data_IF_545717296316
#
_entry.id   IF_545717296316
#
_cell.length_a   1.000
_cell.length_b   1.000
_cell.length_c   1.000
_cell.angle_alpha   90.00
_cell.angle_beta   90.00
_cell.angle_gamma   90.00
#
_symmetry.space_group_name_H-M   'P 1'
#
loop_
_entity.id
_entity.type
_entity.pdbx_description
1 polymer ?
#
# COMPACT_ATOMS: atom_id res chain seq x y z
N UNK A 1 13.60 12.54 -8.97
CA UNK A 1 14.12 11.48 -9.98
C UNK A 1 13.80 10.34 -10.05
N UNK A 2 12.65 10.49 -11.18
CA UNK A 2 12.65 8.85 -11.46
C UNK A 2 13.61 7.88 -11.85
N UNK A 3 13.75 6.93 -10.87
CA UNK A 3 15.21 5.49 -11.16
C UNK A 3 14.18 4.98 -12.21
N UNK A 4 14.14 5.93 -13.62
CA UNK A 4 14.11 4.46 -14.46
C UNK A 4 15.01 3.35 -14.65
N UNK A 5 14.62 2.45 -13.92
CA UNK A 5 15.36 1.10 -14.15
C UNK A 5 15.61 0.39 -15.80
N UNK A 6 16.73 0.40 -16.15
CA UNK A 6 17.00 0.48 -17.54
C UNK A 6 16.67 -0.56 -17.70
N UNK A 7 15.71 -1.06 -18.82
CA UNK A 7 14.62 -1.94 -19.47
C UNK A 7 15.05 -3.13 -18.91
N UNK A 8 16.25 -3.87 -19.03
CA UNK A 8 16.95 -4.98 -18.82
C UNK A 8 16.32 -5.69 -17.23
N UNK A 9 16.83 -4.62 -16.73
CA UNK A 9 16.52 -4.64 -15.04
C UNK A 9 15.06 -4.57 -14.42
N UNK A 10 14.19 -4.20 -15.40
CA UNK A 10 12.69 -4.15 -14.78
C UNK A 10 12.32 -5.14 -15.47
N UNK A 11 12.83 -6.01 -16.74
CA UNK A 11 12.44 -6.77 -17.21
C UNK A 11 13.15 -7.87 -16.47
N UNK A 12 13.87 -7.94 -15.82
CA UNK A 12 14.60 -9.08 -14.91
C UNK A 12 13.62 -9.23 -13.84
N UNK A 13 13.25 -8.19 -13.18
CA UNK A 13 12.52 -8.09 -12.00
C UNK A 13 10.96 -8.59 -12.42
N UNK A 14 10.35 -8.21 -13.02
CA UNK A 14 9.01 -8.80 -13.77
C UNK A 14 9.37 -10.68 -14.06
N UNK A 15 10.27 -10.55 -14.63
CA UNK A 15 10.28 -12.32 -14.77
C UNK A 15 10.66 -12.78 -13.58
N UNK A 16 10.99 -12.21 -12.42
CA UNK A 16 11.56 -12.68 -10.87
C UNK A 16 10.41 -13.21 -10.26
N UNK A 17 8.99 -12.40 -10.93
CA UNK A 17 7.85 -11.53 -10.15
C UNK A 17 6.92 -12.84 -10.58
N UNK A 18 7.00 -12.90 -12.11
CA UNK A 18 6.07 -14.10 -13.09
C UNK A 18 6.34 -15.70 -12.33
N UNK A 19 7.83 -15.72 -12.45
CA UNK A 19 8.36 -17.35 -11.45
C UNK A 19 7.96 -17.69 -10.10
N UNK A 20 8.08 -16.19 -9.18
CA UNK A 20 7.11 -16.46 -7.63
C UNK A 20 5.61 -16.91 -7.85
N UNK A 21 4.96 -16.00 -8.77
CA UNK A 21 3.88 -16.16 -8.80
C UNK A 21 3.35 -17.24 -9.66
N UNK A 22 3.70 -18.32 -10.35
CA UNK A 22 3.56 -19.57 -11.18
C UNK A 22 3.66 -20.53 -10.08
N UNK A 23 4.23 -20.31 -9.26
CA UNK A 23 4.76 -21.48 -8.13
C UNK A 23 3.92 -21.01 -7.07
N UNK A 24 3.05 -20.19 -6.87
CA UNK A 24 2.15 -19.71 -5.96
C UNK A 24 1.16 -20.83 -4.98
N UNK A 25 1.16 -21.70 -5.44
CA UNK A 25 0.59 -22.83 -5.23
C UNK A 25 1.24 -23.83 -4.08
N UNK A 26 3.00 -23.63 -4.46
CA UNK A 26 3.82 -24.24 -3.32
C UNK A 26 4.21 -22.85 -2.23
N UNK A 27 5.05 -24.23 -1.46
CA UNK A 27 5.69 -23.65 -0.74
C UNK A 27 6.75 -22.74 -1.00
N UNK A 28 7.37 -22.72 -1.73
CA UNK A 28 8.81 -22.14 -2.40
C UNK A 28 9.09 -20.69 -3.22
N UNK A 29 8.07 -20.34 -3.25
CA UNK A 29 7.72 -19.15 -3.88
C UNK A 29 8.05 -17.71 -3.09
N UNK A 30 8.22 -17.73 -1.85
CA UNK A 30 9.15 -16.89 -1.32
C UNK A 30 10.25 -17.04 -1.54
N UNK A 31 10.97 -17.91 -1.66
CA UNK A 31 12.70 -18.49 -1.45
C UNK A 31 12.95 -18.50 -3.12
N UNK A 32 12.20 -18.64 -3.80
CA UNK A 32 12.48 -18.40 -5.36
C UNK A 32 12.58 -16.85 -5.64
N UNK A 33 11.70 -16.38 -4.97
CA UNK A 33 11.70 -14.65 -5.34
C UNK A 33 13.29 -14.18 -4.27
N UNK A 34 13.33 -14.28 -3.22
CA UNK A 34 14.57 -13.72 -2.31
C UNK A 34 15.45 -14.10 -3.07
N UNK A 35 15.91 -15.87 -3.78
CA UNK A 35 17.41 -15.99 -3.94
C UNK A 35 17.00 -15.07 -5.38
N UNK A 36 16.03 -14.84 -6.19
CA UNK A 36 16.33 -14.41 -8.10
C UNK A 36 16.60 -12.48 -7.39
N UNK A 37 16.23 -11.86 -5.78
CA UNK A 37 16.24 -10.85 -6.24
C UNK A 37 17.86 -10.49 -5.18
N UNK A 38 18.51 -11.45 -4.76
CA UNK A 38 19.47 -11.38 -4.19
C UNK A 38 21.03 -11.82 -5.25
N UNK A 39 20.32 -12.59 -6.22
CA UNK A 39 21.31 -12.76 -7.46
C UNK A 39 21.47 -11.53 -8.06
N UNK A 40 20.26 -10.36 -8.37
CA UNK A 40 20.20 -9.09 -8.92
C UNK A 40 20.75 -8.18 -7.57
N UNK A 41 21.07 -8.54 -6.92
CA UNK A 41 21.33 -7.16 -5.74
C UNK A 41 20.54 -6.34 -5.28
N UNK A 42 18.98 -6.54 -5.62
CA UNK A 42 18.38 -5.38 -5.35
C UNK A 42 18.04 -5.08 -4.46
N UNK A 43 17.91 -3.63 -4.74
CA UNK A 43 17.20 -2.41 -3.95
C UNK A 43 16.18 -2.62 -3.01
N UNK A 44 16.11 -1.47 -2.44
CA UNK A 44 14.75 -1.89 -1.20
C UNK A 44 13.73 -1.09 -1.92
N UNK A 45 13.83 -0.34 -3.20
CA UNK A 45 13.32 -0.28 -3.60
C UNK A 45 12.30 -1.13 -4.96
N UNK A 46 13.29 -1.71 -5.30
CA UNK A 46 12.79 -2.97 -6.41
C UNK A 46 12.50 -4.10 -5.72
N UNK A 47 12.79 -4.82 -4.23
CA UNK A 47 12.48 -5.24 -3.46
C UNK A 47 10.58 -4.75 -3.14
N UNK A 48 10.20 -3.71 -2.64
CA UNK A 48 8.69 -2.95 -2.50
C UNK A 48 7.84 -2.88 -3.40
N UNK A 49 8.50 -2.62 -4.76
CA UNK A 49 7.91 -3.12 -5.99
C UNK A 49 7.03 -4.63 -6.50
N UNK A 50 8.20 -5.29 -6.43
CA UNK A 50 8.12 -6.65 -6.82
C UNK A 50 7.46 -7.21 -5.36
N UNK A 51 7.78 -7.52 -3.86
CA UNK A 51 7.43 -8.15 -2.87
C UNK A 51 5.70 -7.23 -3.00
N UNK A 52 4.85 -6.15 -3.33
CA UNK A 52 3.94 -5.78 -2.64
C UNK A 52 3.16 -6.88 -4.17
N UNK A 53 3.37 -6.62 -5.14
CA UNK A 53 2.53 -7.45 -6.25
C UNK A 53 2.06 -8.83 -5.88
N UNK A 54 3.37 -9.10 -5.82
CA UNK A 54 3.58 -10.63 -5.67
C UNK A 54 2.26 -10.95 -4.44
N UNK A 55 3.27 -10.39 -3.28
CA UNK A 55 1.95 -10.77 -2.33
C UNK A 55 0.81 -10.32 -2.63
N UNK A 56 0.06 -9.25 -3.23
CA UNK A 56 -1.41 -9.04 -3.52
C UNK A 56 -1.88 -10.16 -4.29
N UNK A 57 -0.89 -11.00 -5.43
CA UNK A 57 -1.41 -11.39 -6.28
C UNK A 57 -1.41 -13.06 -5.49
N UNK A 58 -0.40 -13.64 -4.16
CA UNK A 58 -0.97 -14.74 -3.45
C UNK A 58 -2.08 -14.61 -2.67
N UNK A 59 -2.42 -13.63 -2.36
CA UNK A 59 -3.60 -13.12 -1.49
C UNK A 59 -5.04 -13.09 -2.90
N UNK A 60 -4.57 -13.27 -3.89
CA UNK A 60 -5.71 -13.14 -4.89
C UNK A 60 -6.05 -14.67 -5.62
N UNK A 61 -5.25 -15.38 -5.35
CA UNK A 61 -4.77 -16.57 -5.58
C UNK A 61 -5.64 -17.67 -4.44
N UNK A 62 -5.81 -16.69 -3.17
CA UNK A 62 -6.41 -17.81 -2.16
C UNK A 62 -4.79 -18.35 -1.46
N UNK A 63 -3.84 -17.81 -1.28
CA UNK A 63 -2.28 -17.98 -0.63
C UNK A 63 -2.13 -17.00 0.29
N UNK A 64 -1.04 -17.28 0.98
CA UNK A 64 -0.39 -16.08 1.45
C UNK A 64 1.09 -16.41 2.11
N UNK A 65 2.16 -15.12 2.29
CA UNK A 65 3.39 -15.41 2.73
C UNK A 65 3.21 -16.04 4.08
N UNK A 66 1.74 -15.61 4.79
CA UNK A 66 1.91 -16.32 6.41
C UNK A 66 1.94 -17.96 6.40
N UNK A 67 1.27 -18.43 5.56
CA UNK A 67 1.16 -19.92 6.02
C UNK A 67 2.60 -20.54 5.40
N UNK A 68 3.81 -19.64 4.86
CA UNK A 68 5.22 -20.39 4.41
C UNK A 68 5.92 -19.32 5.25
N UNK A 69 6.41 -18.32 5.52
CA UNK A 69 7.01 -17.47 6.34
C UNK A 69 6.44 -17.68 7.88
N UNK A 70 7.59 -17.04 8.56
CA UNK A 70 7.38 -17.04 9.74
C UNK A 70 7.47 -15.90 10.91
N UNK A 71 7.41 -15.12 11.42
CA UNK A 71 7.69 -13.72 12.32
C UNK A 71 9.14 -13.74 12.24
N UNK A 72 9.97 -14.99 12.75
CA UNK A 72 11.47 -14.86 12.52
C UNK A 72 11.81 -13.78 11.29
N UNK A 73 11.39 -14.17 10.24
CA UNK A 73 11.82 -13.43 9.11
C UNK A 73 11.83 -12.04 9.14
N UNK A 74 10.79 -11.72 9.95
CA UNK A 74 10.50 -9.95 9.80
C UNK A 74 11.70 -9.39 11.20
N UNK A 75 11.78 -9.85 11.99
CA UNK A 75 12.27 -9.25 13.78
C UNK A 75 14.04 -9.69 13.43
N UNK A 76 14.50 -11.35 12.98
CA UNK A 76 16.24 -11.58 13.00
C UNK A 76 16.81 -10.59 12.01
N UNK A 77 17.95 -10.38 12.73
CA UNK A 77 19.23 -10.02 12.02
C UNK A 77 20.02 -11.00 11.15
N UNK A 78 20.04 -10.62 9.83
CA UNK A 78 20.91 -11.61 8.85
C UNK A 78 21.94 -11.61 8.05
N UNK A 79 22.44 -12.23 8.13
CA UNK A 79 23.88 -12.40 6.84
C UNK A 79 23.64 -12.15 5.66
N UNK A 80 22.30 -12.69 5.09
CA UNK A 80 21.91 -12.12 3.58
C UNK A 80 21.13 -10.94 3.60
N UNK A 81 21.36 -9.59 3.76
CA UNK A 81 20.41 -8.45 3.85
C UNK A 81 19.46 -8.17 2.73
N UNK A 82 19.36 -8.67 1.46
CA UNK A 82 18.34 -8.62 0.63
C UNK A 82 17.42 -10.05 0.37
N UNK A 83 17.70 -11.25 0.96
CA UNK A 83 16.98 -12.31 1.67
C UNK A 83 16.07 -11.68 2.43
N UNK A 84 16.45 -11.06 3.23
CA UNK A 84 15.45 -11.14 4.39
C UNK A 84 14.75 -9.73 4.93
N UNK A 85 15.05 -8.95 3.80
CA UNK A 85 14.48 -7.71 3.19
C UNK A 85 13.16 -8.46 2.66
N UNK A 86 13.51 -9.32 1.48
CA UNK A 86 11.96 -9.77 0.49
C UNK A 86 11.40 -10.51 1.37
N UNK A 87 11.60 -11.53 2.44
CA UNK A 87 11.10 -11.91 3.43
C UNK A 87 10.61 -11.15 4.27
N UNK A 88 10.41 -10.32 4.75
CA UNK A 88 10.21 -8.88 5.39
C UNK A 88 9.48 -8.35 4.81
N UNK A 89 9.59 -7.82 3.68
CA UNK A 89 8.59 -7.08 2.92
C UNK A 89 7.33 -7.71 2.70
N UNK A 90 7.31 -9.26 1.73
CA UNK A 90 6.36 -10.09 1.57
C UNK A 90 5.57 -10.49 2.30
N UNK A 91 5.84 -10.84 4.23
CA UNK A 91 5.46 -10.98 5.00
C UNK A 91 4.45 -9.66 5.53
N UNK A 92 4.91 -8.27 5.88
CA UNK A 92 4.41 -7.15 6.36
C UNK A 92 3.43 -7.08 5.40
N UNK A 93 3.75 -6.82 3.80
CA UNK A 93 2.61 -6.80 2.77
C UNK A 93 1.44 -7.72 2.88
N UNK A 94 1.50 -8.73 3.02
CA UNK A 94 0.58 -9.94 3.64
C UNK A 94 -0.40 -9.25 4.41
N UNK A 95 0.14 -8.99 5.34
CA UNK A 95 -0.63 -8.64 6.66
C UNK A 95 -1.15 -7.15 6.45
N UNK A 96 -0.26 -6.22 5.59
CA UNK A 96 -1.46 -4.91 5.11
C UNK A 96 -3.12 -5.22 4.74
N UNK A 97 -2.25 -6.32 3.35
CA UNK A 97 -3.92 -6.15 2.52
C UNK A 97 -4.39 -7.08 3.32
N UNK A 98 -4.27 -7.75 4.28
CA UNK A 98 -5.38 -8.07 5.66
C UNK A 98 -5.48 -7.84 6.47
N UNK A 99 -4.84 -5.68 6.73
CA UNK A 99 -5.21 -5.22 7.51
C UNK A 99 -4.58 -5.71 9.19
N UNK A 100 -3.52 -6.27 9.65
CA UNK A 100 -3.52 -7.02 10.45
C UNK A 100 -2.53 -5.48 10.84
N UNK A 101 -2.59 -4.74 11.58
CA UNK A 101 -2.04 -3.33 11.90
C UNK A 101 -1.73 -4.01 13.37
N UNK A 102 -1.96 -4.64 13.81
CA UNK A 102 -1.51 -4.84 15.21
C UNK A 102 -0.63 -5.76 15.58
N UNK A 103 -0.89 -6.84 14.44
CA UNK A 103 0.60 -8.02 13.90
C UNK A 103 1.68 -7.01 13.24
N UNK A 104 1.88 -6.21 12.19
CA UNK A 104 2.81 -5.30 12.22
C UNK A 104 2.96 -4.51 12.98
N UNK A 105 2.56 -3.67 13.98
CA UNK A 105 3.13 -2.97 14.76
C UNK A 105 3.94 -3.81 16.21
N UNK A 106 3.45 -4.87 16.48
CA UNK A 106 4.24 -5.70 17.51
C UNK A 106 5.40 -6.29 17.05
N UNK A 107 5.45 -6.77 15.64
CA UNK A 107 6.74 -7.38 15.05
C UNK A 107 7.86 -5.87 14.41
N UNK A 108 7.57 -5.59 14.08
CA UNK A 108 8.34 -3.97 13.76
C UNK A 108 9.01 -3.39 15.19
N UNK A 109 8.44 -3.41 16.05
CA UNK A 109 8.19 -2.74 17.53
C UNK A 109 10.19 -3.41 17.76
N UNK A 110 10.00 -4.60 17.13
CA UNK A 110 11.29 -5.97 17.47
C UNK A 110 12.27 -5.89 16.78
N UNK A 111 12.41 -5.00 15.71
CA UNK A 111 13.16 -4.91 14.63
C UNK A 111 14.23 -3.71 15.04
N UNK A 112 15.47 -4.13 15.19
CA UNK A 112 16.83 -3.40 15.21
C UNK A 112 16.54 -2.11 14.39
N UNK A 113 16.26 -0.70 14.92
CA UNK A 113 16.24 0.49 14.12
C UNK A 113 17.46 0.72 12.97
N UNK A 114 18.58 0.31 13.17
CA UNK A 114 19.60 0.37 12.10
C UNK A 114 19.01 -0.48 10.70
N UNK A 115 18.48 -1.29 10.56
CA UNK A 115 17.75 -1.89 9.43
C UNK A 115 16.70 -1.36 8.93
N UNK A 116 15.57 -0.45 9.66
CA UNK A 116 14.53 0.41 9.50
C UNK A 116 14.77 1.63 9.34
N UNK A 117 15.81 1.95 8.86
CA UNK A 117 16.75 3.43 8.52
C UNK A 117 17.17 3.32 6.69
N UNK A 118 17.60 1.79 6.88
CA UNK A 118 18.35 1.52 5.32
C UNK A 118 16.73 1.00 4.63
N UNK A 119 15.71 1.08 5.22
CA UNK A 119 14.59 0.33 4.54
C UNK A 119 13.54 1.20 4.73
N UNK A 120 13.14 2.04 3.50
CA UNK A 120 11.89 3.40 4.21
C UNK A 120 11.11 2.38 3.94
N UNK A 121 10.83 1.33 3.12
CA UNK A 121 9.46 0.26 2.89
C UNK A 121 8.96 -0.82 4.10
N UNK A 122 9.83 -1.11 5.18
CA UNK A 122 9.54 -1.43 6.19
C UNK A 122 9.14 -0.42 6.77
N UNK A 123 9.62 0.95 7.35
CA UNK A 123 9.54 2.04 8.05
C UNK A 123 8.00 2.64 7.26
N UNK A 124 7.67 2.40 6.09
CA UNK A 124 6.63 2.23 5.71
C UNK A 124 5.08 1.87 6.54
N UNK A 125 5.10 0.56 6.01
CA UNK A 125 4.69 -0.47 6.71
C UNK A 125 4.28 -0.80 8.24
N UNK A 126 5.41 0.23 9.21
CA UNK A 126 5.17 0.54 10.47
C UNK A 126 4.28 1.88 10.48
N UNK A 127 4.38 2.67 9.54
CA UNK A 127 3.26 3.86 9.85
C UNK A 127 1.97 3.51 9.27
N UNK A 128 1.81 2.42 8.45
CA UNK A 128 0.64 1.94 7.72
C UNK A 128 0.28 1.77 9.65
N UNK A 129 0.48 0.62 10.30
CA UNK A 129 0.27 -0.17 10.77
C UNK A 129 -0.16 1.12 12.93
N UNK A 130 0.01 2.09 12.32
CA UNK A 130 0.07 3.06 13.45
C UNK A 130 -1.25 3.98 12.81
N UNK A 131 -1.13 4.49 11.53
CA UNK A 131 -2.22 5.32 10.74
C UNK A 131 -3.21 4.93 10.62
N UNK A 132 -3.51 3.23 10.65
CA UNK A 132 -4.51 2.71 10.46
C UNK A 132 -5.00 2.59 11.14
N UNK A 133 -4.59 2.31 12.54
CA UNK A 133 -5.20 2.24 13.86
C UNK A 133 -5.45 3.71 14.55
N UNK A 134 -5.59 4.84 13.71
CA UNK A 134 -5.84 6.00 13.95
C UNK A 134 -4.99 7.04 15.25
N UNK A 135 -3.65 5.98 15.32
CA UNK A 135 -2.89 6.36 16.48
C UNK A 135 -1.82 7.78 15.66
N UNK A 136 -2.21 8.93 16.25
CA UNK A 136 -1.17 10.26 15.71
C UNK A 136 -0.16 10.44 15.85
N UNK A 137 0.62 9.49 16.51
CA UNK A 137 2.16 8.96 16.55
C UNK A 137 2.70 8.79 15.20
N UNK A 138 1.68 7.80 14.39
CA UNK A 138 1.60 7.45 12.99
C UNK A 138 2.12 8.78 12.19
N UNK A 139 2.27 10.05 12.48
CA UNK A 139 2.25 11.27 11.65
C UNK A 139 3.54 11.82 11.56
N UNK A 140 4.26 11.02 13.05
CA UNK A 140 5.34 11.24 12.67
C UNK A 140 6.26 9.92 11.75
N UNK A 141 5.75 9.01 11.93
CA UNK A 141 6.46 7.98 10.67
C UNK A 141 6.22 8.32 9.56
N UNK A 142 5.19 8.59 8.91
CA UNK A 142 4.55 9.37 7.74
C UNK A 142 5.69 10.29 7.77
N UNK A 143 5.68 11.18 8.07
CA UNK A 143 6.99 12.39 7.70
C UNK A 143 7.99 12.33 7.42
N UNK A 144 8.91 11.04 8.17
CA UNK A 144 9.88 10.10 7.91
C UNK A 144 9.94 9.47 6.87
N UNK A 145 9.42 9.12 6.07
CA UNK A 145 9.34 8.13 5.52
C UNK A 145 9.18 9.01 4.16
N UNK A 146 8.37 9.57 4.32
CA UNK A 146 8.62 11.34 3.21
C UNK A 146 9.54 11.65 2.90
N UNK A 147 10.45 12.00 4.08
CA UNK A 147 11.85 12.55 3.73
C UNK A 147 12.90 11.46 2.94
N UNK A 148 12.87 10.12 3.60
CA UNK A 148 13.68 9.27 3.14
C UNK A 148 13.03 8.47 1.69
N UNK A 149 12.34 8.14 1.35
CA UNK A 149 11.64 7.94 0.38
C UNK A 149 10.90 8.99 -0.36
N UNK A 150 11.51 10.20 -1.27
CA UNK A 150 10.89 10.92 -1.62
C UNK A 150 9.89 10.62 -2.77
N UNK A 151 8.45 10.70 -2.87
CA UNK A 151 8.14 10.41 -3.93
C UNK A 151 8.22 8.92 -4.42
N UNK A 152 8.47 7.90 -3.47
CA UNK A 152 8.47 6.61 -3.94
C UNK A 152 7.21 5.69 -3.93
N UNK A 153 6.30 5.30 -5.22
CA UNK A 153 5.31 4.98 -5.47
C UNK A 153 5.25 3.96 -4.04
N UNK A 154 5.61 3.08 -3.99
CA UNK A 154 5.22 1.92 -2.75
C UNK A 154 5.09 2.44 -1.70
N UNK A 155 5.72 3.41 -1.18
CA UNK A 155 5.69 3.46 0.28
C UNK A 155 4.76 5.11 0.17
N UNK A 156 4.53 5.66 -0.91
CA UNK A 156 3.26 6.80 -0.90
C UNK A 156 2.21 5.75 -0.31
N UNK A 157 1.91 4.56 -1.62
CA UNK A 157 0.75 3.54 -1.18
C UNK A 157 0.52 2.96 -0.13
N UNK A 158 1.33 2.58 0.99
CA UNK A 158 1.83 1.91 1.96
C UNK A 158 0.93 3.13 2.91
N UNK A 159 1.87 4.54 2.78
CA UNK A 159 1.04 5.39 4.01
C UNK A 159 0.03 6.11 3.56
N UNK A 160 -0.74 6.16 2.22
CA UNK A 160 -1.86 6.61 1.75
C UNK A 160 -3.34 5.22 2.24
N UNK A 161 -2.57 4.12 2.57
CA UNK A 161 -3.62 2.72 2.89
C UNK A 161 -3.95 3.06 4.46
N UNK A 162 -3.12 3.73 5.10
CA UNK A 162 -2.80 4.20 6.04
C UNK A 162 -3.93 5.02 6.72
N UNK A 163 -3.82 6.31 5.97
CA UNK A 163 -4.40 7.06 6.59
C UNK A 163 -5.89 7.16 6.01
N UNK A 164 -6.00 6.21 4.98
CA UNK A 164 -7.24 5.77 4.21
C UNK A 164 -8.03 4.49 5.43
N UNK A 165 -7.59 4.11 6.07
CA UNK A 165 -7.85 3.54 7.23
C UNK A 165 -8.16 3.86 8.68
N UNK A 166 -7.36 4.65 8.88
CA UNK A 166 -7.40 5.39 10.16
C UNK A 166 -8.44 6.76 10.08
N UNK A 167 -9.69 6.10 10.35
CA UNK A 167 -11.08 6.79 10.17
C UNK A 167 -10.97 8.49 11.18
N UNK A 168 -10.18 8.13 12.03
CA UNK A 168 -10.14 9.42 13.27
C UNK A 168 -9.00 10.29 13.15
N UNK A 169 -8.37 10.28 11.86
CA UNK A 169 -6.83 10.88 12.41
C UNK A 169 -7.19 12.32 11.94
N UNK A 170 -6.53 13.29 12.58
CA UNK A 170 -6.75 14.11 12.16
C UNK A 170 -6.07 14.87 11.46
N UNK A 171 -6.87 15.79 10.76
CA UNK A 171 -6.65 16.35 8.58
C UNK A 171 -6.31 15.35 7.63
N UNK A 172 -6.81 13.87 8.45
CA UNK A 172 -6.96 12.99 7.11
C UNK A 172 -7.16 13.13 5.79
N UNK A 173 -8.78 13.93 5.77
CA UNK A 173 -8.96 14.34 4.23
C UNK A 173 -7.51 15.46 3.39
N UNK A 174 -7.51 16.22 3.73
CA UNK A 174 -6.14 16.89 3.03
C UNK A 174 -5.03 16.35 2.86
N UNK A 175 -4.79 15.53 4.12
CA UNK A 175 -3.62 14.72 4.36
C UNK A 175 -3.61 13.52 2.91
N UNK A 176 -4.37 12.90 3.21
CA UNK A 176 -4.92 11.92 1.34
C UNK A 176 -4.50 12.73 0.45
N UNK A 177 -5.45 13.66 0.27
CA UNK A 177 -5.26 13.96 -1.01
C UNK A 177 -3.58 15.02 -1.46
N UNK A 178 -3.06 15.24 -0.51
CA UNK A 178 -1.47 15.30 -1.11
C UNK A 178 -0.78 14.54 -1.16
N UNK A 179 -0.74 13.00 -0.01
CA UNK A 179 -0.25 11.93 -0.82
C UNK A 179 -0.63 11.61 -1.93
N UNK A 180 -1.84 11.74 -2.51
CA UNK A 180 -1.92 11.46 -3.79
C UNK A 180 -1.61 12.61 -5.05
N UNK A 181 -1.49 13.25 -4.67
CA UNK A 181 -0.46 14.50 -5.06
C UNK A 181 0.95 13.86 -5.47
N UNK A 182 1.10 13.36 -4.42
CA UNK A 182 2.78 12.80 -4.16
C UNK A 182 3.38 11.52 -5.76
N UNK A 183 2.22 11.06 -5.52
CA UNK A 183 2.00 9.93 -6.95
C UNK A 183 2.83 10.48 -8.20
N UNK A 184 3.14 9.84 -9.28
CA UNK A 184 3.18 10.30 -10.91
C UNK A 184 2.15 10.64 -11.42
N UNK A 185 1.96 11.52 -12.32
CA UNK A 185 1.02 12.07 -12.89
C UNK A 185 0.00 12.48 -11.48
N UNK A 186 0.18 12.58 -10.66
CA UNK A 186 -0.59 13.05 -9.37
C UNK A 186 -1.85 11.70 -9.24
N UNK A 187 -1.02 10.67 -9.85
CA UNK A 187 -2.16 9.31 -9.13
C UNK A 187 -3.51 9.44 -10.38
N UNK A 188 -3.18 10.23 -11.32
CA UNK A 188 -4.32 10.07 -12.29
C UNK A 188 -4.24 8.98 -13.08
N UNK A 189 -3.70 8.07 -13.29
CA UNK A 189 -3.21 6.73 -14.26
C UNK A 189 -3.53 5.60 -12.81
N UNK A 190 -3.56 5.81 -12.00
CA UNK A 190 -3.28 5.14 -10.41
C UNK A 190 -4.95 4.92 -10.24
N UNK A 191 -5.18 3.74 -10.62
CA UNK A 191 -6.87 2.88 -10.23
C UNK A 191 -7.50 2.89 -8.42
N UNK A 192 -6.20 2.30 -7.91
CA UNK A 192 -6.22 2.74 -6.04
C UNK A 192 -5.67 4.16 -5.72
N UNK A 193 -5.06 4.93 -6.08
CA UNK A 193 -5.02 6.45 -5.73
C UNK A 193 -6.00 6.90 -6.37
N UNK A 194 -6.69 6.87 -7.04
CA UNK A 194 -8.36 7.50 -7.42
C UNK A 194 -9.37 7.34 -6.44
N UNK A 195 -9.53 5.73 -6.31
CA UNK A 195 -10.71 5.09 -5.42
C UNK A 195 -10.53 5.75 -4.41
N UNK A 196 -8.82 6.00 -3.31
CA UNK A 196 -9.14 6.44 -1.75
C UNK A 196 -9.04 8.20 -2.13
N UNK A 197 -8.90 8.96 -3.21
CA UNK A 197 -9.10 10.04 -3.57
C UNK A 197 -10.83 10.74 -3.83
N UNK A 198 -11.27 9.58 -4.36
CA UNK A 198 -13.26 9.72 -4.61
C UNK A 198 -13.50 9.48 -2.92
N UNK A 199 -13.17 8.59 -2.10
CA UNK A 199 -13.57 8.24 -0.96
C UNK A 199 -13.21 9.01 0.11
N UNK A 200 -12.11 9.87 -0.49
CA UNK A 200 -12.15 11.56 0.05
C UNK A 200 -13.08 12.46 0.21
N UNK A 201 -12.41 12.91 -1.46
CA UNK A 201 -13.70 14.11 -1.85
C UNK A 201 -14.94 13.56 -1.50
N UNK A 202 -15.67 12.19 -1.32
CA UNK A 202 -16.68 11.92 -0.79
C UNK A 202 -17.39 12.58 0.75
N UNK A 203 -16.14 12.05 1.49
CA UNK A 203 -16.39 12.45 2.50
C UNK A 203 -16.00 14.00 3.19
N UNK A 204 -15.97 15.05 2.10
CA UNK A 204 -15.95 16.23 2.18
C UNK A 204 -17.26 17.03 1.33
N UNK A 205 -18.23 15.97 1.01
CA UNK A 205 -18.95 16.44 0.39
C UNK A 205 -18.90 17.17 -1.16
N UNK A 206 -17.93 16.87 -1.68
CA UNK A 206 -17.44 17.22 -2.86
C UNK A 206 -17.94 16.00 -3.99
N UNK A 207 -19.20 15.44 -4.14
CA UNK A 207 -19.21 14.54 -4.72
C UNK A 207 -19.48 15.01 -6.28
N UNK A 208 -19.40 15.69 -7.09
CA UNK A 208 -19.51 15.43 -8.59
C UNK A 208 -17.85 15.58 -9.03
N UNK A 209 -16.82 15.82 -8.05
CA UNK A 209 -15.58 15.66 -7.76
C UNK A 209 -14.97 14.08 -7.96
N UNK A 210 -15.83 13.80 -6.58
CA UNK A 210 -15.43 12.21 -6.72
C UNK A 210 -16.03 11.28 -7.42
N UNK A 211 -17.23 11.61 -8.16
CA UNK A 211 -17.86 10.79 -9.47
C UNK A 211 -16.96 10.66 -10.28
N UNK A 212 -16.78 11.45 -10.64
CA UNK A 212 -15.58 11.77 -11.80
C UNK A 212 -14.05 10.84 -11.45
N UNK A 213 -13.61 10.97 -10.06
CA UNK A 213 -12.58 10.13 -9.65
C UNK A 213 -12.79 8.71 -9.74
N UNK A 214 -13.86 8.40 -9.41
CA UNK A 214 -14.05 6.95 -9.13
C UNK A 214 -15.05 6.08 -10.30
N UNK A 215 -15.13 6.90 -11.58
CA UNK A 215 -15.17 6.14 -12.72
C UNK A 215 -14.08 6.54 -13.39
N UNK A 216 -13.15 7.17 -12.95
CA UNK A 216 -12.08 6.94 -13.98
C UNK A 216 -11.51 5.89 -13.28
N UNK A 217 -11.75 5.68 -12.10
CA UNK A 217 -10.67 4.60 -11.60
C UNK A 217 -11.08 2.99 -12.07
N UNK A 218 -12.49 2.97 -12.32
CA UNK A 218 -13.20 1.83 -12.89
C UNK A 218 -12.73 1.40 -14.16
N UNK A 219 -12.38 2.89 -15.19
CA UNK A 219 -12.22 2.36 -16.61
C UNK A 219 -10.60 2.27 -16.39
N UNK A 220 -9.82 2.35 -15.41
CA UNK A 220 -8.35 2.45 -15.51
C UNK A 220 -8.18 0.44 -14.92
N UNK A 221 -9.11 0.28 -14.47
CA UNK A 221 -8.92 -1.16 -13.48
C UNK A 221 -8.58 -2.59 -14.47
N UNK A 222 -7.86 -3.18 -14.65
CA UNK A 222 -7.04 -4.28 -15.48
C UNK A 222 -8.51 -5.30 -15.70
N UNK A 223 -8.86 -5.92 -16.65
CA UNK A 223 -10.01 -7.08 -16.44
C UNK A 223 -9.02 -8.14 -15.17
N UNK A 224 -9.22 -8.84 -14.40
CA UNK A 224 -9.47 -9.66 -13.31
C UNK A 224 -9.12 -9.34 -12.00
N UNK A 225 -9.54 -7.96 -11.80
CA UNK A 225 -8.75 -8.00 -10.21
C UNK A 225 -10.70 -7.51 -9.54
N UNK A 226 -11.30 -8.81 -9.39
CA UNK A 226 -12.51 -8.67 -9.43
C UNK A 226 -13.36 -8.38 -8.10
N UNK A 227 -12.22 -8.44 -6.92
CA UNK A 227 -12.54 -8.37 -5.64
C UNK A 227 -12.19 -6.38 -5.35
N UNK A 228 -11.18 -5.73 -6.25
CA UNK A 228 -11.24 -4.45 -6.66
C UNK A 228 -12.37 -3.79 -7.42
N UNK A 229 -12.54 -4.26 -8.40
CA UNK A 229 -13.68 -3.60 -8.76
C UNK A 229 -15.57 -3.73 -7.99
N UNK A 230 -15.82 -4.48 -7.91
CA UNK A 230 -16.45 -5.12 -6.18
C UNK A 230 -16.46 -3.34 -5.61
N UNK A 231 -15.07 -3.24 -5.00
CA UNK A 231 -14.96 -2.11 -4.10
C UNK A 231 -15.00 -0.57 -4.90
N UNK A 232 -15.07 -0.59 -6.01
CA UNK A 232 -15.25 0.62 -6.58
C UNK A 232 -16.11 0.58 -6.63
N UNK A 233 -17.09 -0.21 -7.27
CA UNK A 233 -18.71 0.35 -7.61
C UNK A 233 -19.43 0.45 -6.24
N UNK A 234 -18.68 -0.26 -4.97
CA UNK A 234 -19.79 -0.14 -3.51
C UNK A 234 -19.05 1.71 -3.58
N UNK A 235 -18.06 1.89 -3.99
CA UNK A 235 -17.54 3.35 -3.17
C UNK A 235 -18.52 4.22 -4.12
N UNK A 236 -18.22 4.10 -5.58
CA UNK A 236 -19.43 5.02 -6.24
C UNK A 236 -20.66 4.88 -5.95
N UNK A 237 -21.45 3.57 -5.27
CA UNK A 237 -22.83 3.14 -5.03
C UNK A 237 -23.00 4.18 -3.48
N UNK A 238 -21.69 4.73 -2.78
CA UNK A 238 -21.51 5.50 -1.39
C UNK A 238 -21.59 6.56 -1.74
N UNK A 239 -21.22 7.22 -2.94
CA UNK A 239 -21.08 8.38 -3.47
C UNK A 239 -22.30 9.16 -3.48
N UNK A 240 -23.21 8.15 -4.84
CA UNK A 240 -24.10 8.93 -5.36
C UNK A 240 -25.55 8.58 -3.74
N UNK A 241 -25.03 7.59 -3.11
CA UNK A 241 -26.43 7.74 -1.85
C UNK A 241 -26.19 8.30 -1.10
N UNK A 242 -25.10 9.10 -0.41
CA UNK A 242 -24.51 10.33 0.07
C UNK A 242 -24.88 11.52 -0.18
N UNK A 243 -25.03 12.09 -1.66
CA UNK A 243 -25.56 12.98 -2.67
C UNK A 243 -26.69 13.26 -2.17
N UNK A 244 -27.75 11.86 -2.49
CA UNK A 244 -29.12 12.19 -2.75
C UNK A 244 -29.20 12.57 -1.36
N UNK A 245 -28.97 11.74 -0.27
CA UNK A 245 -29.02 11.85 1.44
C UNK A 245 -28.99 13.59 1.78
N UNK A 246 -27.93 13.92 0.98
CA UNK A 246 -27.19 15.78 1.26
C UNK A 246 -28.83 16.54 0.27
N UNK A 247 -28.61 15.98 -0.79
CA UNK A 247 -30.11 17.02 -1.00
C UNK A 247 -31.03 16.96 -0.67
N UNK A 248 -31.56 16.10 0.11
CA UNK A 248 -32.92 15.67 1.05
C UNK A 248 -32.74 16.60 2.83
N UNK A 249 -31.68 17.33 2.92
CA UNK A 249 -31.68 18.20 4.27
C UNK A 249 -30.66 19.30 3.54
N UNK A 250 -31.12 20.45 2.96
CA UNK A 250 -30.27 21.26 2.79
C UNK A 250 -29.84 22.46 3.86
N UNK A 251 -30.23 22.23 4.43
CA UNK A 251 -29.84 23.36 5.93
C UNK A 251 -28.75 21.98 6.68
N UNK A 252 -27.83 21.43 6.85
CA UNK A 252 -27.52 20.74 8.24
C UNK A 252 -26.39 21.90 8.67
N UNK A 253 -26.34 22.40 9.58
CA UNK A 253 -25.45 23.78 10.36
C UNK A 253 -24.18 22.73 10.17
N UNK A 254 -23.11 23.44 10.02
CA UNK A 254 -21.79 23.15 9.59
C UNK A 254 -21.48 21.98 10.87
N UNK A 255 -21.21 20.94 11.24
CA UNK A 255 -20.31 20.50 12.53
C UNK A 255 -19.20 21.53 13.73
N UNK A 256 -19.92 21.90 14.70
CA UNK A 256 -18.85 22.59 15.09
C UNK A 256 -17.90 21.81 15.71
N UNK A 257 -16.36 22.71 16.07
CA UNK A 257 -15.24 22.37 15.71
C UNK A 257 -14.77 21.07 17.33
#
# INVERSE_FOLDING_TARGET
MTYALGSERAEALARAASAAVEEITGSEWPTLLAESLREMGATWQESADVCADVAWRARAAGNSALVVLTPEHVTDASPDPVIWRTYRHLYLSTLRYDFRCRDIESLMNKVPVSVLNEDPYSEALYGFSRLGQSRSDGLAVLHRVLVAAPGHPQTLHVLLHGVWLGTFLPGRAPMLLALVGLLPEGGLNDPIALFRMASTRRSLGQYPEALTAIDHALELLPPGELAVHADLVRERLLITSAHDLALLFPNRPEPTP
#
